data_IF_442034575380
#
_entry.id   IF_442034575380
#
_cell.length_a   1.000
_cell.length_b   1.000
_cell.length_c   1.000
_cell.angle_alpha   90.00
_cell.angle_beta   90.00
_cell.angle_gamma   90.00
#
_symmetry.space_group_name_H-M   'P 1'
#
loop_
_entity.id
_entity.type
_entity.pdbx_description
1 polymer ?
#
# COMPACT_ATOMS: atom_id res chain seq x y z
N UNK A 1 -22.57 -67.40 -1.89
CA UNK A 1 -22.14 -65.96 -2.94
C UNK A 1 -21.39 -65.02 -2.87
N UNK A 2 -20.51 -65.01 -4.13
CA UNK A 2 -19.35 -64.52 -3.98
C UNK A 2 -19.71 -63.01 -3.88
N UNK A 3 -18.88 -62.30 -3.19
CA UNK A 3 -18.57 -61.05 -2.94
C UNK A 3 -17.28 -60.36 -3.77
N UNK A 4 -17.43 -59.99 -4.97
CA UNK A 4 -16.40 -59.55 -5.93
C UNK A 4 -15.59 -58.15 -5.51
N UNK A 5 -14.90 -58.10 -5.23
CA UNK A 5 -13.41 -56.74 -5.04
C UNK A 5 -14.37 -55.48 -6.00
N UNK A 6 -14.42 -54.50 -4.49
CA UNK A 6 -13.99 -52.75 -4.83
C UNK A 6 -13.36 -52.49 -3.62
N UNK A 7 -12.06 -53.31 -4.53
CA UNK A 7 -10.95 -53.00 -3.69
C UNK A 7 -10.03 -52.39 -4.64
N UNK A 8 -10.35 -51.92 -6.25
CA UNK A 8 -9.23 -51.64 -6.62
C UNK A 8 -9.12 -50.07 -7.67
N UNK A 9 -10.20 -49.43 -6.80
CA UNK A 9 -10.56 -48.13 -7.38
C UNK A 9 -9.75 -47.22 -6.56
N UNK A 10 -9.60 -47.20 -5.02
CA UNK A 10 -9.02 -46.22 -4.45
C UNK A 10 -7.14 -46.22 -4.76
N UNK A 11 -6.50 -47.50 -5.13
CA UNK A 11 -5.17 -48.05 -5.33
C UNK A 11 -4.27 -46.81 -6.90
N UNK A 12 -5.22 -46.60 -7.33
CA UNK A 12 -4.99 -45.76 -8.68
C UNK A 12 -4.80 -44.36 -8.56
N UNK A 13 -5.63 -43.65 -7.73
CA UNK A 13 -5.49 -42.53 -7.12
C UNK A 13 -4.26 -42.08 -6.08
N UNK A 14 -3.77 -43.03 -5.25
CA UNK A 14 -2.38 -42.59 -4.83
C UNK A 14 -1.24 -42.78 -5.27
N UNK A 15 -1.49 -42.36 -6.86
CA UNK A 15 -0.25 -42.17 -7.50
C UNK A 15 -0.14 -41.03 -8.40
N UNK A 16 -1.35 -39.92 -7.84
CA UNK A 16 -1.34 -38.80 -8.75
C UNK A 16 -0.33 -37.93 -7.71
N UNK A 17 1.19 -37.78 -8.72
CA UNK A 17 2.31 -37.23 -8.28
C UNK A 17 2.26 -36.38 -7.34
N UNK A 18 2.75 -36.11 -5.84
CA UNK A 18 3.48 -35.09 -5.43
C UNK A 18 4.36 -34.47 -6.02
N UNK A 19 3.95 -33.52 -7.64
CA UNK A 19 4.95 -32.92 -7.47
C UNK A 19 5.16 -31.72 -6.41
N UNK A 20 6.54 -32.18 -6.11
CA UNK A 20 7.09 -31.28 -5.15
C UNK A 20 7.67 -30.46 -6.40
N UNK A 21 7.22 -29.26 -6.59
CA UNK A 21 7.63 -27.74 -7.05
C UNK A 21 8.93 -27.59 -6.39
N UNK A 22 10.11 -28.60 -6.92
CA UNK A 22 11.31 -28.10 -6.28
C UNK A 22 11.46 -26.37 -7.14
N UNK A 23 11.30 -25.66 -5.75
CA UNK A 23 11.32 -24.65 -6.37
C UNK A 23 13.20 -24.47 -6.99
N UNK A 24 13.79 -24.49 -8.06
CA UNK A 24 14.98 -24.39 -8.43
C UNK A 24 15.90 -23.37 -7.60
N UNK A 25 16.60 -23.80 -6.83
CA UNK A 25 17.37 -22.46 -6.27
C UNK A 25 18.09 -22.09 -7.22
N UNK A 26 17.31 -20.58 -7.43
CA UNK A 26 18.31 -20.01 -8.50
C UNK A 26 19.36 -19.31 -8.28
N UNK A 27 19.47 -18.65 -6.56
CA UNK A 27 20.81 -18.58 -5.85
C UNK A 27 22.19 -19.00 -6.41
N UNK A 28 21.83 -20.33 -6.61
CA UNK A 28 23.40 -21.35 -6.99
C UNK A 28 24.12 -20.51 -9.01
N UNK A 29 23.10 -19.58 -9.39
CA UNK A 29 23.73 -19.25 -10.49
C UNK A 29 23.89 -17.90 -10.17
N UNK A 30 24.66 -17.42 -8.80
CA UNK A 30 24.66 -16.41 -8.17
C UNK A 30 26.06 -16.34 -7.94
N UNK A 31 27.06 -15.42 -7.93
CA UNK A 31 28.58 -16.14 -7.96
C UNK A 31 29.22 -16.21 -6.32
N UNK A 32 28.45 -14.83 -5.99
CA UNK A 32 28.22 -14.86 -4.02
C UNK A 32 26.81 -14.44 -3.86
N UNK A 33 26.94 -14.81 -2.29
CA UNK A 33 25.54 -14.76 -1.66
C UNK A 33 26.26 -14.24 -0.25
N UNK A 34 25.04 -12.97 0.33
CA UNK A 34 25.14 -12.54 1.12
C UNK A 34 23.82 -12.96 2.25
N UNK A 35 24.29 -13.55 3.80
CA UNK A 35 22.58 -13.38 4.54
C UNK A 35 21.79 -12.10 4.81
N UNK A 36 20.60 -11.63 4.63
CA UNK A 36 20.17 -11.24 5.35
C UNK A 36 19.82 -11.03 6.53
N UNK A 37 19.64 -10.33 7.44
CA UNK A 37 19.01 -10.19 8.84
C UNK A 37 18.12 -9.13 8.44
N UNK A 38 16.55 -9.43 8.95
CA UNK A 38 15.87 -8.79 9.11
C UNK A 38 15.70 -7.82 10.57
N UNK A 39 15.30 -6.98 10.40
CA UNK A 39 15.01 -5.89 11.87
C UNK A 39 13.93 -6.51 12.26
N UNK A 40 12.90 -6.93 11.65
CA UNK A 40 11.59 -7.28 12.34
C UNK A 40 10.64 -8.21 11.05
N UNK A 41 10.42 -9.58 11.57
CA UNK A 41 9.41 -10.85 11.24
C UNK A 41 8.44 -10.22 10.46
N UNK A 42 7.33 -8.83 10.89
CA UNK A 42 6.49 -8.72 10.68
C UNK A 42 6.31 -7.25 10.07
N UNK A 43 7.34 -7.00 9.11
CA UNK A 43 7.45 -5.92 8.13
C UNK A 43 7.08 -6.43 6.49
N UNK A 44 6.18 -5.30 6.14
CA UNK A 44 5.93 -5.68 4.63
C UNK A 44 7.14 -5.46 4.06
N UNK A 45 7.54 -4.92 3.59
CA UNK A 45 9.00 -4.53 3.20
C UNK A 45 10.32 -4.14 3.83
N UNK A 46 11.32 -4.57 3.60
CA UNK A 46 12.81 -4.14 4.13
C UNK A 46 13.69 -3.40 3.65
N UNK A 47 14.27 -2.36 3.86
CA UNK A 47 15.60 -1.81 3.32
C UNK A 47 16.77 -2.64 3.93
N UNK A 48 17.48 -2.54 3.23
CA UNK A 48 18.76 -3.07 2.89
C UNK A 48 19.83 -2.41 2.75
N UNK A 49 20.81 -2.25 3.58
CA UNK A 49 21.98 -1.43 3.26
C UNK A 49 22.99 -2.15 2.07
N UNK A 50 23.29 -1.53 1.31
CA UNK A 50 24.51 -2.48 0.18
C UNK A 50 26.07 -1.88 1.04
N UNK A 51 26.49 -2.99 1.58
CA UNK A 51 28.11 -3.29 2.03
C UNK A 51 29.11 -3.09 1.26
N UNK A 52 29.99 -2.85 1.44
CA UNK A 52 31.09 -2.12 0.33
C UNK A 52 31.68 -3.39 0.13
N UNK A 53 31.84 -4.38 0.40
CA UNK A 53 32.16 -5.78 -0.22
C UNK A 53 31.06 -6.24 -1.02
N UNK A 54 30.14 -5.51 -0.97
CA UNK A 54 29.18 -5.99 -2.36
C UNK A 54 29.67 -5.36 -3.47
N UNK A 55 29.49 -4.08 -3.44
CA UNK A 55 30.01 -3.06 -4.49
C UNK A 55 31.34 -3.70 -4.62
N UNK A 56 32.36 -4.06 -4.64
CA UNK A 56 33.69 -4.38 -4.90
C UNK A 56 33.49 -6.12 -6.13
N UNK A 57 31.99 -7.05 -5.98
CA UNK A 57 31.83 -8.20 -6.34
C UNK A 57 30.86 -8.16 -7.67
N UNK A 58 30.25 -6.60 -7.63
CA UNK A 58 29.21 -6.57 -8.22
C UNK A 58 29.79 -6.12 -9.65
N UNK A 59 29.30 -6.62 -11.27
CA UNK A 59 29.97 -6.98 -12.31
C UNK A 59 29.45 -5.50 -13.11
N UNK A 60 28.14 -5.33 -12.63
CA UNK A 60 27.42 -4.07 -13.42
C UNK A 60 27.62 -2.42 -12.45
N UNK A 61 27.86 -1.68 -13.22
CA UNK A 61 27.83 -0.50 -12.82
C UNK A 61 26.35 -0.18 -12.10
N UNK A 62 25.82 -0.10 -12.97
CA UNK A 62 23.92 0.14 -12.22
C UNK A 62 23.47 -1.35 -11.28
N UNK A 63 24.18 -2.42 -11.09
CA UNK A 63 24.12 -3.42 -10.16
C UNK A 63 22.88 -3.99 -10.82
N UNK A 64 22.33 -3.83 -11.53
CA UNK A 64 22.20 -5.09 -12.63
C UNK A 64 22.18 -6.73 -12.23
N UNK A 65 23.01 -6.80 -12.01
CA UNK A 65 23.54 -8.29 -11.62
C UNK A 65 23.06 -8.51 -10.02
N UNK A 66 22.04 -7.88 -9.02
CA UNK A 66 22.19 -7.77 -7.87
C UNK A 66 20.50 -8.47 -7.97
N UNK A 67 20.24 -9.13 -6.95
CA UNK A 67 18.97 -10.19 -7.16
C UNK A 67 18.80 -10.68 -5.48
N UNK A 68 17.72 -10.03 -4.62
CA UNK A 68 17.30 -10.70 -3.41
C UNK A 68 16.20 -12.29 -3.57
N UNK A 69 16.84 -12.76 -2.55
CA UNK A 69 16.27 -14.38 -2.58
C UNK A 69 15.47 -14.43 -1.06
N UNK A 70 14.40 -15.26 -1.10
CA UNK A 70 13.74 -15.75 0.16
C UNK A 70 14.68 -16.64 0.62
N UNK A 71 13.85 -17.63 1.56
CA UNK A 71 14.77 -18.51 2.14
C UNK A 71 14.97 -20.15 1.41
N UNK A 72 13.76 -20.10 0.77
CA UNK A 72 13.15 -20.88 -0.26
C UNK A 72 13.88 -21.35 -1.93
N UNK A 73 14.73 -19.82 -1.70
CA UNK A 73 15.30 -19.59 -3.08
C UNK A 73 14.54 -18.97 -4.08
N UNK A 74 13.47 -18.40 -4.23
CA UNK A 74 12.84 -18.04 -4.87
C UNK A 74 12.83 -16.00 -5.04
N UNK A 75 13.31 -15.47 -6.10
CA UNK A 75 13.25 -14.06 -6.28
C UNK A 75 12.43 -13.30 -5.52
N UNK A 76 12.85 -12.25 -5.07
CA UNK A 76 11.87 -11.17 -4.44
C UNK A 76 11.83 -9.85 -4.99
N UNK A 77 10.79 -9.39 -5.23
CA UNK A 77 10.41 -8.25 -5.90
C UNK A 77 11.81 -7.10 -4.64
N UNK A 78 12.69 -6.22 -5.80
CA UNK A 78 13.57 -5.55 -5.21
C UNK A 78 13.95 -4.46 -5.90
N UNK A 79 14.28 -3.43 -5.01
CA UNK A 79 14.61 -2.05 -6.30
C UNK A 79 15.95 -1.38 -5.62
N UNK A 80 16.24 -0.90 -6.37
CA UNK A 80 17.58 -0.31 -5.70
C UNK A 80 17.22 1.64 -5.52
N UNK A 81 17.57 1.73 -4.29
CA UNK A 81 17.07 3.32 -3.79
C UNK A 81 18.20 3.98 -3.85
N UNK A 82 18.43 5.09 -4.09
CA UNK A 82 19.69 6.05 -3.87
C UNK A 82 19.76 6.60 -2.65
N UNK A 83 21.35 6.86 -2.38
CA UNK A 83 21.56 6.47 -0.70
C UNK A 83 20.77 7.93 0.26
N UNK A 84 20.21 9.06 -0.91
CA UNK A 84 19.28 9.66 0.25
C UNK A 84 18.18 10.15 -0.19
N UNK A 85 17.65 8.70 -0.63
CA UNK A 85 16.24 8.48 -1.01
C UNK A 85 15.43 8.31 0.52
N UNK A 86 15.00 9.05 1.05
CA UNK A 86 14.23 8.87 2.60
C UNK A 86 13.43 7.39 2.23
N UNK A 87 13.37 6.85 3.84
CA UNK A 87 12.31 5.41 3.56
C UNK A 87 10.78 6.23 3.63
N UNK A 88 10.17 5.29 2.83
CA UNK A 88 8.82 5.91 2.67
C UNK A 88 7.93 5.89 4.36
N UNK A 89 7.91 6.39 5.31
CA UNK A 89 7.36 6.34 6.14
C UNK A 89 5.99 6.17 6.01
N UNK A 90 4.91 5.68 6.92
CA UNK A 90 3.48 5.45 6.45
C UNK A 90 2.86 6.74 6.79
N UNK A 91 1.84 6.81 6.23
CA UNK A 91 1.61 8.52 6.36
C UNK A 91 0.89 8.10 7.79
N UNK A 92 1.21 9.54 8.83
CA UNK A 92 0.84 9.67 9.98
C UNK A 92 -0.71 9.90 10.17
N UNK A 93 -1.80 8.57 10.43
CA UNK A 93 -3.25 8.76 11.10
C UNK A 93 -4.04 9.49 12.07
N UNK A 94 -4.61 10.37 11.55
CA UNK A 94 -5.19 11.18 12.93
C UNK A 94 -7.05 10.72 12.59
N UNK A 95 -7.30 10.54 13.92
CA UNK A 95 -8.81 9.94 14.22
C UNK A 95 -9.13 11.71 13.84
N UNK A 96 -10.19 12.16 13.09
CA UNK A 96 -11.00 13.25 12.77
C UNK A 96 -12.04 13.50 13.94
N UNK A 97 -12.86 14.34 14.10
CA UNK A 97 -13.73 14.15 14.96
C UNK A 97 -15.03 14.56 13.22
N UNK A 98 -16.21 13.99 13.27
CA UNK A 98 -17.62 14.24 12.32
C UNK A 98 -18.78 14.03 13.19
N UNK A 99 -19.38 15.27 12.56
CA UNK A 99 -20.97 15.58 12.80
C UNK A 99 -21.51 15.27 11.55
N UNK A 100 -22.66 14.79 12.03
CA UNK A 100 -24.05 14.75 11.30
C UNK A 100 -24.43 15.71 10.62
N UNK A 101 -25.00 16.55 9.39
CA UNK A 101 -25.57 17.73 9.46
C UNK A 101 -27.22 17.64 9.28
N UNK A 102 -27.97 18.11 9.68
CA UNK A 102 -29.43 17.83 9.34
C UNK A 102 -30.04 18.17 7.61
N UNK A 103 -30.39 17.27 7.81
CA UNK A 103 -31.04 17.62 6.09
C UNK A 103 -31.33 18.83 6.00
N UNK A 104 -31.14 19.47 4.44
CA UNK A 104 -31.27 21.16 3.98
C UNK A 104 -33.05 21.14 4.27
N UNK A 105 -33.93 21.86 4.60
CA UNK A 105 -35.30 21.83 3.77
C UNK A 105 -35.31 22.80 2.34
N UNK A 106 -36.16 21.92 1.34
CA UNK A 106 -36.24 22.34 -0.25
C UNK A 106 -36.05 23.91 -0.33
N UNK A 107 -36.99 24.60 0.34
CA UNK A 107 -36.62 26.03 0.40
C UNK A 107 -35.85 26.89 1.22
N UNK A 108 -34.83 26.29 1.63
CA UNK A 108 -33.23 26.83 2.15
C UNK A 108 -32.08 26.55 1.43
N UNK A 109 -32.38 25.85 0.31
CA UNK A 109 -31.20 25.43 -0.77
C UNK A 109 -31.06 26.39 -1.81
N UNK A 110 -30.29 27.47 -1.20
CA UNK A 110 -29.65 28.49 -2.08
C UNK A 110 -28.48 27.68 -2.56
N UNK A 111 -28.17 27.10 -3.55
CA UNK A 111 -26.75 26.02 -3.28
C UNK A 111 -25.96 27.83 -3.86
N UNK A 112 -25.04 28.30 -2.96
CA UNK A 112 -24.40 29.20 -2.87
C UNK A 112 -23.01 28.23 -2.59
N UNK A 113 -22.23 27.99 -3.27
CA UNK A 113 -21.01 27.74 -2.66
C UNK A 113 -20.15 28.76 -2.68
N UNK A 114 -19.35 29.20 -1.22
CA UNK A 114 -17.95 30.55 -0.96
C UNK A 114 -16.92 29.72 -0.93
N UNK A 115 -15.58 29.83 -1.96
CA UNK A 115 -14.56 29.36 -1.16
C UNK A 115 -13.86 30.59 -1.20
N UNK A 116 -13.41 30.59 0.21
CA UNK A 116 -12.59 31.60 0.29
C UNK A 116 -10.85 30.99 0.51
N UNK A 117 -9.89 31.39 -0.17
CA UNK A 117 -8.47 31.16 0.61
C UNK A 117 -8.18 32.82 1.19
N UNK A 118 -7.20 31.99 2.18
CA UNK A 118 -6.75 33.12 3.17
C UNK A 118 -5.11 33.25 3.04
N UNK A 119 -4.57 34.00 2.93
CA UNK A 119 -2.70 34.18 2.79
C UNK A 119 -2.22 33.83 4.41
N UNK A 120 -1.00 33.74 4.82
CA UNK A 120 -0.44 32.96 6.20
C UNK A 120 -0.78 34.05 7.22
N UNK A 121 -0.30 35.61 6.32
CA UNK A 121 -0.56 36.70 7.20
C UNK A 121 -2.28 37.24 7.39
N UNK A 122 -3.23 36.52 7.22
CA UNK A 122 -4.73 36.65 7.58
C UNK A 122 -5.80 37.38 6.16
N UNK A 123 -4.77 38.33 5.32
CA UNK A 123 -5.47 38.72 4.26
C UNK A 123 -5.99 37.66 3.22
N UNK A 124 -7.24 37.75 2.53
CA UNK A 124 -8.27 37.46 1.79
C UNK A 124 -7.54 37.67 0.67
N UNK A 125 -7.23 36.27 -0.28
CA UNK A 125 -6.69 36.32 -1.34
C UNK A 125 -7.60 35.88 -2.52
N UNK A 126 -8.38 35.37 -2.79
CA UNK A 126 -9.44 34.87 -3.28
C UNK A 126 -11.47 34.54 -2.82
N UNK A 127 -12.06 35.29 -3.15
CA UNK A 127 -13.20 34.76 -2.97
C UNK A 127 -14.12 34.25 -3.84
N UNK A 128 -14.26 32.94 -3.96
CA UNK A 128 -15.50 32.47 -5.42
C UNK A 128 -16.68 32.02 -4.55
N UNK A 129 -18.07 32.61 -5.54
CA UNK A 129 -18.85 32.55 -5.36
C UNK A 129 -19.43 31.40 -6.32
N UNK A 130 -20.12 30.31 -6.65
CA UNK A 130 -21.03 29.84 -7.76
C UNK A 130 -22.19 29.68 -6.88
N UNK A 131 -23.21 30.34 -7.96
CA UNK A 131 -24.44 29.68 -7.46
C UNK A 131 -25.11 28.79 -8.35
N UNK A 132 -24.95 27.28 -8.05
CA UNK A 132 -25.94 25.85 -8.93
C UNK A 132 -27.21 25.65 -8.54
N UNK A 133 -27.73 25.48 -9.23
CA UNK A 133 -28.94 25.03 -9.14
C UNK A 133 -29.07 23.32 -9.04
N UNK A 134 -28.32 22.85 -7.97
CA UNK A 134 -27.82 21.27 -7.91
C UNK A 134 -29.48 20.47 -7.64
N UNK A 135 -28.47 19.42 -8.46
CA UNK A 135 -29.97 17.99 -8.29
C UNK A 135 -30.23 17.69 -7.37
N UNK A 136 -31.81 17.18 -7.17
CA UNK A 136 -32.41 16.37 -5.91
C UNK A 136 -31.37 15.45 -5.41
N UNK A 137 -30.78 15.46 -4.40
CA UNK A 137 -30.50 14.27 -3.23
C UNK A 137 -31.38 14.18 -2.26
N UNK A 138 -32.46 12.97 -2.26
CA UNK A 138 -33.59 13.32 -1.32
C UNK A 138 -32.72 13.26 0.25
N UNK A 139 -33.15 13.85 0.76
CA UNK A 139 -32.47 13.44 2.32
C UNK A 139 -31.59 13.38 3.40
N UNK A 140 -30.79 13.08 2.70
CA UNK A 140 -30.08 12.58 3.14
C UNK A 140 -28.98 14.08 3.73
N UNK A 141 -28.80 14.20 5.00
CA UNK A 141 -28.24 14.96 5.78
C UNK A 141 -25.96 14.92 4.93
N UNK A 142 -25.45 16.18 5.07
CA UNK A 142 -24.03 15.88 5.11
C UNK A 142 -23.30 15.68 6.08
N UNK A 143 -21.61 15.50 6.02
CA UNK A 143 -20.69 15.32 6.89
C UNK A 143 -20.08 16.34 7.27
N UNK A 144 -19.91 17.32 8.50
CA UNK A 144 -18.91 17.90 8.84
C UNK A 144 -17.58 16.91 9.23
N UNK A 145 -16.63 16.85 8.95
CA UNK A 145 -15.37 16.92 9.26
C UNK A 145 -14.34 17.52 10.05
N UNK A 146 -13.82 17.79 11.24
CA UNK A 146 -13.25 18.58 11.91
C UNK A 146 -11.64 18.71 11.68
N UNK A 147 -10.69 18.95 10.60
CA UNK A 147 -9.95 18.98 10.36
C UNK A 147 -8.37 20.05 11.31
N UNK A 148 -9.19 20.45 12.67
CA UNK A 148 -8.34 21.42 13.23
C UNK A 148 -7.38 20.74 13.88
N UNK A 149 -7.53 19.65 14.26
CA UNK A 149 -6.45 19.16 15.12
C UNK A 149 -5.27 18.81 14.11
N UNK A 150 -5.03 18.84 12.94
CA UNK A 150 -3.91 19.07 12.01
C UNK A 150 -3.19 19.95 11.60
N UNK A 151 -3.70 21.57 12.60
CA UNK A 151 -3.28 22.60 12.14
C UNK A 151 -2.97 23.13 11.00
N UNK A 152 -1.47 23.21 10.69
CA UNK A 152 -0.98 23.53 9.39
C UNK A 152 -0.70 22.21 8.85
N UNK A 153 -0.78 21.07 9.12
CA UNK A 153 -0.48 20.13 8.35
C UNK A 153 -1.34 19.92 7.22
N UNK A 154 -0.81 18.86 5.35
CA UNK A 154 -1.88 18.94 5.06
C UNK A 154 -2.93 17.92 5.26
N UNK A 155 -4.03 17.77 4.89
CA UNK A 155 -5.07 16.58 4.68
C UNK A 155 -4.40 16.01 3.54
N UNK A 156 -3.33 14.45 3.22
CA UNK A 156 -3.99 14.18 2.05
C UNK A 156 -4.96 13.00 1.96
N UNK A 157 -5.58 12.28 2.87
CA UNK A 157 -6.45 11.56 2.10
C UNK A 157 -7.36 11.51 3.62
N UNK A 158 -8.76 10.88 3.02
CA UNK A 158 -9.67 10.62 4.27
C UNK A 158 -9.58 8.78 3.93
N UNK A 159 -9.52 7.46 5.18
CA UNK A 159 -9.95 6.57 5.41
C UNK A 159 -11.17 6.30 5.99
N UNK A 160 -12.15 5.41 5.33
CA UNK A 160 -13.13 5.34 5.99
C UNK A 160 -13.40 3.77 6.93
#
# INVERSE_FOLDING_TARGET
MKKWSTALLPMLLALAGVASAQATDYRAHYAEQWPLSLSSAQSGAYRVVLEPAIYRRAGSADLSDLQVFNAAGQALPSALLAPDQPLAQPPVQRELPWFALPPLAEAQRNDLQLLTERDTDGRVRRVEARVGGGAVMNGQGGWLIDASVLGQQPLAALVL
#
